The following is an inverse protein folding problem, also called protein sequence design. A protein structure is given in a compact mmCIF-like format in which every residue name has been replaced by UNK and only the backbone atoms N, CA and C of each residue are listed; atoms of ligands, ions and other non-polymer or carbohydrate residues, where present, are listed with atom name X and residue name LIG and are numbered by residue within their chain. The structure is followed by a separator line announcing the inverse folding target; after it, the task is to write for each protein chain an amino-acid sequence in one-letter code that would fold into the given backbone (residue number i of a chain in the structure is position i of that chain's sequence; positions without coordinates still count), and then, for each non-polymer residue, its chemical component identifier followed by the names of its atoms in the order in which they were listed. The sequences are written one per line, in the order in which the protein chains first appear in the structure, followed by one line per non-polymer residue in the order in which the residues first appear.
data_IF_420356102951
#
_entry.id   IF_420356102951
#
_cell.length_a   1.000
_cell.length_b   1.000
_cell.length_c   1.000
_cell.angle_alpha   90.00
_cell.angle_beta   90.00
_cell.angle_gamma   90.00
#
_symmetry.space_group_name_H-M   'P 1'
#
loop_
_entity.id
_entity.type
_entity.pdbx_description
1 polymer ?
#
# COMPACT_ATOMS: atom_id res chain seq x y z
N UNK A 1 -29.46 18.77 -6.26
CA UNK A 1 -28.38 18.35 -5.00
C UNK A 1 -27.35 17.88 -5.53
N UNK A 2 -26.83 16.66 -6.09
CA UNK A 2 -25.66 15.31 -6.87
C UNK A 2 -24.61 16.36 -7.36
N UNK A 3 -25.23 16.88 -8.20
CA UNK A 3 -24.02 17.56 -9.22
C UNK A 3 -23.47 18.89 -8.60
N UNK A 4 -24.71 19.49 -8.04
CA UNK A 4 -23.86 21.14 -7.51
C UNK A 4 -22.52 20.23 -6.29
N UNK A 5 -22.92 19.30 -5.56
CA UNK A 5 -21.44 18.82 -5.13
C UNK A 5 -20.51 18.74 -5.06
N UNK A 6 -21.08 17.61 -6.68
CA UNK A 6 -19.78 16.91 -7.34
C UNK A 6 -19.07 18.27 -8.13
N UNK A 7 -19.41 19.26 -8.74
CA UNK A 7 -18.60 20.28 -9.27
C UNK A 7 -18.51 21.29 -8.13
N UNK A 8 -18.71 21.20 -6.79
CA UNK A 8 -17.95 22.05 -6.20
C UNK A 8 -17.08 21.36 -5.68
N UNK A 9 -16.83 19.91 -5.36
CA UNK A 9 -15.66 19.21 -5.02
C UNK A 9 -14.35 18.88 -5.96
N UNK A 10 -15.21 18.51 -6.89
CA UNK A 10 -14.01 19.31 -8.39
C UNK A 10 -13.24 20.59 -8.39
N UNK A 11 -13.81 21.42 -8.39
CA UNK A 11 -13.14 22.99 -8.37
C UNK A 11 -12.41 23.05 -7.38
N UNK A 12 -12.80 22.20 -5.67
CA UNK A 12 -11.64 22.27 -5.09
C UNK A 12 -10.53 21.39 -4.80
N UNK A 13 -11.22 19.84 -5.45
CA UNK A 13 -9.82 19.44 -5.76
C UNK A 13 -8.78 19.76 -6.68
N UNK A 14 -9.14 20.74 -8.09
CA UNK A 14 -8.47 21.44 -9.00
C UNK A 14 -7.73 22.15 -8.24
N UNK A 15 -8.25 23.05 -7.48
CA UNK A 15 -7.50 24.36 -6.75
C UNK A 15 -6.57 23.69 -5.69
N UNK A 16 -6.86 23.13 -5.40
CA UNK A 16 -5.60 21.88 -4.85
C UNK A 16 -4.88 21.77 -5.59
N UNK A 17 -5.06 20.98 -6.40
CA UNK A 17 -3.89 20.65 -7.31
C UNK A 17 -2.83 21.72 -8.29
N UNK A 18 -3.75 22.89 -8.36
CA UNK A 18 -3.20 23.84 -9.40
C UNK A 18 -2.36 24.47 -8.47
N UNK A 19 -2.53 24.76 -6.74
CA UNK A 19 -1.36 25.25 -5.47
C UNK A 19 -0.22 24.27 -5.61
N UNK A 20 -0.02 23.07 -6.02
CA UNK A 20 1.08 22.29 -6.10
C UNK A 20 2.52 22.55 -6.78
N UNK A 21 3.18 23.06 -6.32
CA UNK A 21 4.27 23.61 -7.43
C UNK A 21 5.44 22.41 -7.30
N UNK A 22 5.06 21.31 -7.12
CA UNK A 22 6.08 19.73 -6.75
C UNK A 22 5.76 18.80 -7.99
N UNK A 23 4.33 19.38 -8.63
CA UNK A 23 4.25 18.42 -10.09
C UNK A 23 5.07 18.20 -11.07
N UNK A 24 5.52 17.29 -11.51
CA UNK A 24 6.68 16.77 -12.31
C UNK A 24 5.49 16.35 -13.52
N UNK A 25 5.27 17.28 -14.54
CA UNK A 25 4.61 16.04 -15.52
C UNK A 25 5.51 15.56 -16.23
N UNK A 26 5.46 14.52 -16.02
CA UNK A 26 5.78 13.09 -17.21
C UNK A 26 5.27 12.75 -18.40
N UNK A 27 5.91 12.50 -19.70
CA UNK A 27 5.82 11.67 -21.15
C UNK A 27 4.76 10.30 -20.66
N UNK A 28 3.87 9.69 -21.17
CA UNK A 28 3.28 8.82 -20.98
C UNK A 28 4.00 7.48 -20.86
N UNK A 29 3.81 6.73 -20.07
CA UNK A 29 4.84 5.39 -20.33
C UNK A 29 4.20 4.28 -20.13
N UNK A 30 4.57 2.98 -20.74
CA UNK A 30 3.55 2.05 -20.57
C UNK A 30 3.97 1.02 -19.20
N UNK A 31 4.84 1.55 -18.33
CA UNK A 31 5.68 0.78 -17.07
C UNK A 31 5.69 -0.63 -17.30
N UNK A 32 6.12 -0.80 -18.18
CA UNK A 32 6.52 -2.51 -18.91
C UNK A 32 7.41 -2.99 -17.85
N UNK A 33 8.66 -2.17 -17.28
CA UNK A 33 10.00 -2.40 -17.01
C UNK A 33 9.47 -2.95 -15.13
N UNK A 34 7.89 -2.44 -14.70
CA UNK A 34 7.39 -2.80 -13.45
C UNK A 34 6.90 -4.34 -13.26
N UNK A 35 6.72 -4.83 -14.63
CA UNK A 35 6.28 -6.09 -14.66
C UNK A 35 7.26 -7.20 -14.82
N UNK A 36 8.59 -6.74 -14.47
CA UNK A 36 10.09 -7.78 -14.39
C UNK A 36 9.79 -8.55 -13.10
N UNK A 37 9.21 -8.38 -12.57
CA UNK A 37 9.56 -9.03 -10.90
C UNK A 37 8.16 -10.10 -10.98
N UNK A 38 7.45 -9.95 -12.11
CA UNK A 38 6.21 -10.84 -12.13
C UNK A 38 6.11 -12.38 -12.32
N UNK A 39 5.46 -12.65 -11.87
CA UNK A 39 5.78 -14.53 -12.14
C UNK A 39 5.99 -15.28 -13.16
N UNK A 40 5.36 -14.58 -14.04
CA UNK A 40 5.02 -14.66 -15.63
C UNK A 40 5.67 -13.65 -16.56
N UNK A 41 6.02 -13.75 -17.94
CA UNK A 41 6.38 -12.84 -18.59
C UNK A 41 5.90 -12.90 -20.03
N UNK A 42 5.30 -12.35 -21.03
CA UNK A 42 4.79 -11.99 -22.51
C UNK A 42 6.01 -11.36 -23.30
N UNK A 43 5.79 -12.38 -24.18
CA UNK A 43 7.24 -11.95 -25.47
C UNK A 43 6.59 -10.96 -26.72
N UNK A 44 5.18 -10.33 -26.08
CA UNK A 44 4.83 -9.55 -26.95
C UNK A 44 5.41 -8.08 -27.47
N UNK A 45 5.58 -7.60 -28.21
CA UNK A 45 6.85 -6.68 -28.86
C UNK A 45 5.71 -5.29 -28.40
N UNK A 46 4.58 -4.82 -28.63
CA UNK A 46 3.79 -4.25 -28.75
C UNK A 46 3.14 -4.19 -26.78
N UNK A 47 4.05 -2.97 -26.45
CA UNK A 47 3.60 -2.58 -24.78
C UNK A 47 2.00 -2.47 -24.28
N UNK A 48 1.09 -2.21 -25.55
CA UNK A 48 0.15 -2.57 -25.02
C UNK A 48 -0.63 -3.88 -24.82
N UNK A 49 -0.40 -4.54 -25.86
CA UNK A 49 -0.90 -6.17 -26.03
C UNK A 49 0.02 -6.34 -25.06
N UNK A 50 0.91 -6.24 -24.92
CA UNK A 50 1.81 -7.09 -23.61
C UNK A 50 1.15 -7.13 -22.35
N UNK A 51 0.36 -5.80 -21.69
CA UNK A 51 0.32 -5.24 -20.68
C UNK A 51 -1.21 -5.98 -20.51
N UNK A 52 -1.98 -6.42 -21.67
CA UNK A 52 -3.46 -6.99 -21.83
C UNK A 52 -2.96 -8.37 -21.03
N UNK A 53 -1.80 -8.90 -22.23
CA UNK A 53 -1.66 -10.28 -21.67
C UNK A 53 -1.11 -10.51 -20.15
N UNK A 54 -0.33 -9.89 -19.85
CA UNK A 54 0.38 -9.87 -18.60
C UNK A 54 -1.11 -9.64 -17.13
N UNK A 55 -2.38 -8.77 -17.65
CA UNK A 55 -3.14 -8.40 -16.64
C UNK A 55 -4.28 -9.95 -16.92
N UNK A 56 -4.32 -10.52 -18.91
CA UNK A 56 -5.06 -11.48 -18.45
C UNK A 56 -4.19 -13.07 -17.12
N UNK A 57 -2.98 -13.08 -17.33
CA UNK A 57 -2.76 -14.05 -17.08
C UNK A 57 -2.46 -13.83 -15.24
N UNK A 58 -2.56 -12.71 -15.16
CA UNK A 58 -2.49 -12.00 -13.63
C UNK A 58 -3.90 -12.41 -12.84
N UNK A 59 -5.12 -12.47 -13.79
CA UNK A 59 -6.40 -12.85 -13.33
C UNK A 59 -6.43 -14.69 -13.33
N UNK A 60 -6.25 -15.22 -14.38
CA UNK A 60 -6.41 -16.57 -14.94
C UNK A 60 -5.21 -17.22 -13.46
N UNK A 61 -4.05 -17.08 -13.45
CA UNK A 61 -2.99 -16.90 -12.00
C UNK A 61 -2.93 -16.79 -10.94
N UNK A 62 -4.29 -15.61 -10.79
CA UNK A 62 -3.79 -15.10 -9.34
C UNK A 62 -3.69 -15.48 -8.14
N UNK A 63 -3.90 -16.77 -7.98
CA UNK A 63 -3.21 -17.45 -6.85
C UNK A 63 -2.20 -17.53 -6.77
N UNK A 64 -1.00 -17.73 -7.71
CA UNK A 64 0.19 -17.68 -7.95
C UNK A 64 0.37 -15.91 -7.95
N UNK A 65 0.36 -14.58 -8.78
CA UNK A 65 0.16 -13.61 -8.37
C UNK A 65 0.11 -13.28 -6.91
N UNK A 66 -0.56 -13.09 -6.39
CA UNK A 66 -0.62 -12.65 -5.00
C UNK A 66 0.07 -13.44 -4.05
N UNK A 67 0.68 -14.94 -4.59
CA UNK A 67 1.53 -15.36 -3.78
C UNK A 67 2.70 -14.87 -2.38
N UNK A 68 2.40 -14.78 -1.47
CA UNK A 68 3.39 -13.75 -0.17
C UNK A 68 4.23 -14.97 -0.14
N UNK A 69 5.29 -14.56 0.44
CA UNK A 69 6.82 -15.82 1.53
C UNK A 69 6.29 -14.41 2.51
N UNK A 70 6.09 -14.95 3.70
CA UNK A 70 6.32 -14.40 5.17
C UNK A 70 7.84 -13.83 5.07
N UNK A 71 8.25 -12.58 5.45
CA UNK A 71 9.31 -11.83 5.75
C UNK A 71 10.08 -13.23 6.96
N UNK A 72 11.46 -13.63 6.84
CA UNK A 72 11.53 -14.14 8.03
C UNK A 72 12.46 -13.50 9.45
N UNK A 73 12.20 -12.05 8.82
CA UNK A 73 13.53 -11.16 9.33
C UNK A 73 12.78 -9.83 10.17
N UNK A 74 11.34 -10.40 10.05
CA UNK A 74 10.86 -9.17 11.10
C UNK A 74 11.30 -9.00 12.70
N UNK A 75 11.45 -7.84 12.71
CA UNK A 75 11.88 -7.49 14.39
C UNK A 75 10.90 -6.43 14.84
N UNK A 76 10.53 -6.83 16.16
CA UNK A 76 9.80 -5.72 16.99
C UNK A 76 10.56 -5.42 17.77
N UNK A 77 10.82 -3.79 17.57
CA UNK A 77 11.88 -3.00 18.10
C UNK A 77 10.76 -2.71 19.91
N UNK A 78 11.48 -2.34 20.94
CA UNK A 78 11.13 -2.00 22.23
C UNK A 78 10.14 -0.71 22.11
N UNK A 79 10.51 0.15 21.19
CA UNK A 79 9.33 1.45 21.03
C UNK A 79 8.13 1.27 20.17
N UNK A 80 7.98 -0.36 20.12
CA UNK A 80 6.47 -1.05 19.55
C UNK A 80 6.90 -0.67 17.77
N UNK A 81 8.84 -0.47 17.40
CA UNK A 81 8.23 -0.78 15.71
C UNK A 81 8.36 -1.87 15.26
N UNK A 82 7.69 -2.06 14.44
CA UNK A 82 7.95 -3.59 13.49
C UNK A 82 8.43 -3.45 11.94
N UNK A 83 10.21 -3.82 12.04
CA UNK A 83 10.34 -3.37 10.83
C UNK A 83 10.74 -5.03 10.39
N UNK A 84 10.75 -5.31 9.09
CA UNK A 84 10.85 -6.14 7.95
C UNK A 84 11.03 -6.05 6.44
N UNK A 85 12.01 -6.79 6.00
CA UNK A 85 12.09 -6.47 4.45
C UNK A 85 10.53 -6.32 3.32
N UNK A 86 10.57 -5.22 2.71
CA UNK A 86 9.46 -5.57 1.74
C UNK A 86 9.55 -7.03 0.63
N UNK A 87 8.05 -7.32 0.62
CA UNK A 87 7.82 -8.14 -0.40
C UNK A 87 8.31 -7.92 -1.75
N UNK A 88 8.18 -6.57 -2.36
CA UNK A 88 8.65 -6.08 -2.87
C UNK A 88 10.06 -5.19 -3.41
N UNK A 89 10.97 -5.49 -4.00
CA UNK A 89 12.41 -4.88 -4.16
C UNK A 89 11.95 -3.88 -5.56
N UNK A 90 12.55 -2.73 -4.72
CA UNK A 90 12.44 -1.43 -5.53
C UNK A 90 13.94 -0.73 -5.51
N UNK A 91 14.32 0.07 -6.83
CA UNK A 91 15.70 0.40 -6.76
C UNK A 91 15.62 1.51 -6.03
N UNK A 92 15.08 2.41 -4.98
CA UNK A 92 15.19 2.70 -3.83
C UNK A 92 15.51 2.18 -2.25
N UNK A 93 16.52 2.03 -1.91
CA UNK A 93 16.76 1.24 -0.73
C UNK A 93 15.52 1.50 0.32
N UNK A 94 15.39 2.73 1.05
CA UNK A 94 14.25 2.79 1.52
C UNK A 94 12.97 2.82 1.73
N UNK A 95 12.71 2.14 0.17
CA UNK A 95 10.93 2.10 -0.05
C UNK A 95 11.15 0.16 0.65
N UNK A 96 12.45 -0.42 0.82
CA UNK A 96 12.69 -2.27 0.68
C UNK A 96 12.90 -2.72 2.20
N UNK A 97 12.53 -1.72 2.96
CA UNK A 97 12.10 -1.72 4.99
C UNK A 97 10.81 -1.46 5.22
N UNK A 98 9.65 -2.30 5.00
CA UNK A 98 8.38 -2.08 5.98
C UNK A 98 8.44 -1.48 7.02
N UNK A 99 8.40 -0.68 7.58
CA UNK A 99 8.12 0.15 8.61
C UNK A 99 6.83 0.14 9.42
N UNK A 100 6.21 -0.65 10.20
CA UNK A 100 4.60 -0.41 11.05
C UNK A 100 5.16 -0.59 12.46
N UNK A 101 3.84 0.47 13.04
CA UNK A 101 3.96 0.51 14.36
C UNK A 101 3.02 0.06 15.06
N UNK A 102 3.18 -1.17 16.21
CA UNK A 102 2.62 -2.27 16.89
C UNK A 102 1.67 -1.65 18.18
N UNK A 103 0.57 -2.05 17.73
CA UNK A 103 -0.02 -1.58 19.12
C UNK A 103 -1.05 -2.93 19.74
N UNK A 104 -0.28 -3.19 21.03
CA UNK A 104 -0.74 -4.43 21.26
C UNK A 104 -2.05 -4.49 22.16
N UNK A 105 -2.52 -5.63 21.77
CA UNK A 105 -4.04 -5.93 22.67
C UNK A 105 -3.74 -5.37 23.84
N UNK A 106 -4.88 -5.15 24.30
CA UNK A 106 -5.28 -5.14 25.91
C UNK A 106 -4.79 -6.50 27.10
N UNK A 107 -3.96 -6.98 27.43
CA UNK A 107 -4.35 -8.12 28.02
C UNK A 107 -5.71 -8.81 28.91
N UNK A 108 -6.37 -7.92 29.21
CA UNK A 108 -6.66 -8.24 30.15
C UNK A 108 -8.66 -8.39 29.47
N UNK A 109 -8.84 -7.95 28.14
CA UNK A 109 -10.02 -8.14 26.91
C UNK A 109 -9.35 -8.40 25.67
N UNK A 110 -8.18 -9.12 25.84
CA UNK A 110 -8.30 -9.67 24.76
C UNK A 110 -8.34 -11.08 23.93
N UNK A 111 -9.29 -10.91 22.96
CA UNK A 111 -9.99 -11.61 21.72
C UNK A 111 -8.94 -12.79 21.11
N UNK A 112 -8.71 -13.65 21.28
CA UNK A 112 -7.83 -14.41 20.75
C UNK A 112 -6.76 -13.54 20.01
N UNK A 113 -5.85 -14.41 19.14
CA UNK A 113 -5.00 -14.08 18.45
C UNK A 113 -5.15 -13.18 16.71
N UNK A 114 -6.23 -12.04 17.39
CA UNK A 114 -6.54 -11.20 15.88
C UNK A 114 -6.36 -10.08 15.84
N UNK A 115 -5.82 -9.21 14.74
CA UNK A 115 -4.67 -8.07 14.66
C UNK A 115 -5.79 -7.72 13.46
N UNK A 116 -5.38 -6.19 13.48
CA UNK A 116 -6.03 -5.37 12.47
C UNK A 116 -4.70 -4.53 11.86
N UNK A 117 -4.99 -4.64 10.74
CA UNK A 117 -3.58 -3.59 10.09
C UNK A 117 -4.04 -3.08 9.49
N UNK A 118 -3.87 -1.24 9.85
CA UNK A 118 -4.30 -0.37 9.26
C UNK A 118 -3.45 0.77 8.45
N UNK A 119 -3.73 0.35 7.18
CA UNK A 119 -3.05 1.31 5.97
C UNK A 119 -3.60 2.83 5.98
N UNK A 120 -2.37 3.69 5.86
CA UNK A 120 -2.33 5.01 6.01
C UNK A 120 -2.93 5.27 4.65
N UNK A 121 -3.50 6.02 4.04
CA UNK A 121 -3.66 6.84 2.47
C UNK A 121 -2.46 7.91 2.02
N UNK A 122 -2.66 7.64 1.00
CA UNK A 122 -1.42 8.42 0.42
C UNK A 122 -1.07 9.52 0.88
N UNK A 123 -0.03 9.95 1.27
CA UNK A 123 0.25 11.37 1.66
C UNK A 123 -0.39 11.31 3.03
N UNK A 124 -0.85 10.74 4.05
CA UNK A 124 -1.10 10.51 5.50
C UNK A 124 0.44 10.89 5.95
N UNK A 125 0.17 11.67 7.18
CA UNK A 125 1.33 11.69 8.36
C UNK A 125 1.25 10.53 8.99
N UNK A 126 2.44 9.70 9.76
CA UNK A 126 2.49 8.65 10.26
C UNK A 126 1.68 8.75 11.50
N UNK A 127 1.54 9.78 11.92
CA UNK A 127 0.77 10.17 13.24
C UNK A 127 -1.25 10.07 12.94
N UNK A 128 -1.66 9.86 12.13
CA UNK A 128 -3.11 9.96 11.63
C UNK A 128 -3.87 9.20 11.81
N UNK A 129 -3.51 8.00 12.00
CA UNK A 129 -4.30 6.71 12.63
C UNK A 129 -3.29 5.91 13.96
N UNK A 130 -2.74 7.13 14.72
CA UNK A 130 -2.24 6.33 16.18
C UNK A 130 -3.39 6.28 16.87
N UNK A 131 -4.42 7.36 16.88
CA UNK A 131 -5.47 7.04 17.86
C UNK A 131 -6.54 6.08 17.52
N UNK A 132 -6.67 5.54 16.31
CA UNK A 132 -7.96 4.97 15.73
C UNK A 132 -7.26 3.34 16.59
N UNK A 133 -5.56 3.16 15.78
CA UNK A 133 -4.97 1.90 16.40
C UNK A 133 -4.92 1.59 17.89
N UNK A 134 -4.78 2.93 18.42
CA UNK A 134 -4.29 2.31 20.31
C UNK A 134 -6.09 2.26 20.68
N UNK A 135 -6.86 2.60 20.47
CA UNK A 135 -8.58 2.43 20.44
C UNK A 135 -9.12 1.35 19.97
N UNK A 136 -8.60 0.53 19.09
CA UNK A 136 -8.64 -0.92 18.56
C UNK A 136 -8.24 -1.95 20.02
N UNK A 137 -6.73 -1.45 19.87
CA UNK A 137 -5.88 -1.91 21.27
C UNK A 137 -6.40 -2.05 22.67
N UNK A 138 -7.08 -0.90 22.73
CA UNK A 138 -7.76 -1.12 24.16
C UNK A 138 -9.16 -1.70 24.29
N UNK A 139 -9.28 -2.09 22.98
CA UNK A 139 -10.80 -3.02 22.38
C UNK A 139 -10.45 -4.69 23.03
N UNK A 140 -9.12 -5.12 23.01
CA UNK A 140 -8.37 -6.27 22.89
C UNK A 140 -8.03 -6.96 21.81
N UNK A 141 -8.19 -5.97 20.95
CA UNK A 141 -7.18 -6.23 19.39
C UNK A 141 -6.22 -5.83 18.72
N UNK A 142 -5.20 -6.39 18.61
CA UNK A 142 -3.74 -5.80 18.30
C UNK A 142 -3.93 -4.93 17.32
N UNK A 143 -3.07 -3.97 16.86
CA UNK A 143 -3.47 -3.38 15.83
C UNK A 143 -2.05 -2.75 14.95
#
# INVERSE_FOLDING_TARGET
MRAWYARRMHAWELDLATRSTDRVVRPFDWGIEWTREWPFHSAEPDPEARLLELNRMALERSAEFFAYRPPHDFRLQEDAWLKFTSAVETPYPQNNTVHARYFPANPRLKRGAKAVVVLPHFNASPQQHVALCAGIARLGISA
#
